data_IF_957307708070
#
_entry.id   IF_957307708070
#
_cell.length_a   1.000
_cell.length_b   1.000
_cell.length_c   1.000
_cell.angle_alpha   90.00
_cell.angle_beta   90.00
_cell.angle_gamma   90.00
#
_symmetry.space_group_name_H-M   'P 1'
#
loop_
_entity.id
_entity.type
_entity.pdbx_description
1 polymer ?
#
# COMPACT_ATOMS: atom_id res chain seq x y z
N UNK A 1 14.68 9.27 5.61
CA UNK A 1 13.99 8.58 6.28
C UNK A 1 13.13 8.41 7.28
N UNK A 2 13.09 9.39 7.90
CA UNK A 2 11.72 10.09 9.12
C UNK A 2 9.94 10.64 8.60
N UNK A 3 10.17 10.68 7.14
CA UNK A 3 8.70 10.05 6.74
C UNK A 3 8.70 9.21 6.30
N UNK A 4 9.00 8.02 5.44
CA UNK A 4 9.05 6.85 5.32
C UNK A 4 8.53 5.95 6.43
N UNK A 5 9.36 6.79 7.91
CA UNK A 5 8.60 5.82 9.26
C UNK A 5 7.45 6.41 9.54
N UNK A 6 6.89 7.31 9.51
CA UNK A 6 5.43 8.15 9.48
C UNK A 6 4.37 7.10 8.69
N UNK A 7 5.10 7.22 7.36
CA UNK A 7 3.67 6.41 6.56
C UNK A 7 3.94 5.25 6.89
N UNK A 8 4.92 4.27 7.00
CA UNK A 8 4.80 3.18 7.33
C UNK A 8 3.88 2.44 8.76
N UNK A 9 4.09 3.43 9.61
CA UNK A 9 3.79 3.44 11.18
C UNK A 9 2.14 3.80 10.80
N UNK A 10 1.44 4.60 10.11
CA UNK A 10 0.28 4.87 9.67
C UNK A 10 -0.09 3.77 8.83
N UNK A 11 0.53 3.20 8.32
CA UNK A 11 0.38 1.94 7.64
C UNK A 11 0.08 0.63 8.23
N UNK A 12 0.75 0.84 9.01
CA UNK A 12 0.11 -0.52 10.56
C UNK A 12 -0.91 -0.28 11.37
N UNK A 13 -1.02 1.25 11.84
CA UNK A 13 -2.09 1.44 12.31
C UNK A 13 -3.41 1.62 11.52
N UNK A 14 -3.67 1.83 10.09
CA UNK A 14 -5.05 1.23 9.68
C UNK A 14 -4.88 0.26 9.49
N UNK A 15 -4.02 -0.90 9.23
CA UNK A 15 -3.91 -2.69 9.30
C UNK A 15 -5.15 -3.12 10.31
N UNK A 16 -4.77 -2.11 11.68
CA UNK A 16 -5.10 -2.81 12.91
C UNK A 16 -6.39 -2.36 13.48
N UNK A 17 -7.16 -1.48 12.82
CA UNK A 17 -8.02 -1.49 13.03
C UNK A 17 -8.96 -0.27 12.15
N UNK A 18 -10.16 -0.90 11.95
CA UNK A 18 -11.31 -0.65 11.16
C UNK A 18 -11.69 1.07 10.94
N UNK A 19 -11.37 1.50 12.84
CA UNK A 19 -11.85 2.93 12.55
C UNK A 19 -11.18 2.93 13.75
N UNK A 20 -10.35 4.38 13.75
CA UNK A 20 -9.96 4.98 14.71
C UNK A 20 -9.62 7.05 14.64
N UNK A 21 -9.90 7.10 15.76
CA UNK A 21 -9.89 8.73 15.99
C UNK A 21 -8.60 9.48 15.28
N UNK A 22 -8.86 10.59 14.83
CA UNK A 22 -7.44 11.36 14.33
C UNK A 22 -7.03 11.53 15.45
N UNK A 23 -6.90 12.17 16.58
CA UNK A 23 -6.71 12.47 18.15
C UNK A 23 -5.65 11.14 18.27
N UNK A 24 -6.03 10.17 18.35
CA UNK A 24 -5.12 9.16 18.58
C UNK A 24 -4.39 8.29 17.54
N UNK A 25 -4.10 8.49 16.87
CA UNK A 25 -3.33 8.93 15.78
C UNK A 25 -2.17 9.90 15.93
N UNK A 26 -2.67 10.87 16.08
CA UNK A 26 -1.70 11.86 16.64
C UNK A 26 -1.06 11.84 17.85
N UNK A 27 -1.49 11.31 19.02
CA UNK A 27 -1.00 10.54 20.23
C UNK A 27 -0.17 9.52 20.00
N UNK A 28 -0.38 8.79 19.22
CA UNK A 28 0.80 6.82 18.68
C UNK A 28 1.35 7.36 17.67
N UNK A 29 1.52 8.63 17.26
CA UNK A 29 2.41 9.25 16.49
C UNK A 29 3.56 10.06 16.39
N UNK A 30 3.02 11.02 17.50
CA UNK A 30 3.69 11.79 18.43
C UNK A 30 3.81 13.01 17.67
N UNK A 31 2.74 13.69 17.43
CA UNK A 31 2.22 14.85 16.34
C UNK A 31 2.21 15.21 17.20
N UNK A 32 2.54 16.77 16.64
CA UNK A 32 1.80 18.20 17.93
C UNK A 32 0.90 18.76 17.37
N UNK A 33 0.18 18.86 16.61
CA UNK A 33 -1.32 18.94 16.06
C UNK A 33 -2.09 17.98 15.70
N UNK A 34 -3.16 18.16 15.90
CA UNK A 34 -4.41 17.64 15.01
C UNK A 34 -4.64 17.33 13.17
N UNK A 35 -4.37 18.64 13.30
CA UNK A 35 -4.42 19.20 11.42
C UNK A 35 -3.23 18.78 11.26
N UNK A 36 -2.00 18.70 11.49
CA UNK A 36 -1.33 18.14 10.60
C UNK A 36 -1.32 16.09 10.96
N UNK A 37 -1.84 15.51 11.41
CA UNK A 37 -2.05 14.58 11.65
C UNK A 37 -3.15 14.10 10.28
N UNK A 38 -4.32 15.18 10.17
CA UNK A 38 -5.22 15.07 8.97
C UNK A 38 -4.06 15.36 8.08
N UNK A 39 -3.69 16.43 7.51
CA UNK A 39 -2.98 16.71 6.42
C UNK A 39 -1.78 15.07 5.96
N UNK A 40 -1.45 14.94 6.92
CA UNK A 40 -0.57 13.42 6.51
C UNK A 40 -1.32 12.18 6.15
N UNK A 41 -2.51 11.98 6.69
CA UNK A 41 -3.10 10.85 6.54
C UNK A 41 -4.05 11.06 4.77
N UNK A 42 -4.24 12.49 4.88
CA UNK A 42 -4.84 13.36 3.36
C UNK A 42 -3.89 12.98 2.69
N UNK A 43 -2.87 13.01 2.71
CA UNK A 43 -1.54 12.78 1.85
C UNK A 43 -1.06 11.15 1.69
N UNK A 44 -1.34 10.58 2.84
CA UNK A 44 -0.89 9.05 2.81
C UNK A 44 -1.82 8.06 1.47
N UNK A 45 -3.19 8.83 1.96
CA UNK A 45 -4.74 8.59 0.94
C UNK A 45 -4.27 8.98 -0.97
N UNK A 46 -3.64 10.41 -0.97
CA UNK A 46 -3.10 10.40 -1.95
C UNK A 46 -2.47 10.09 -2.61
N UNK A 47 -1.08 9.47 -1.68
CA UNK A 47 -0.27 8.36 -2.44
C UNK A 47 -0.22 7.21 -2.62
N UNK A 48 -1.62 6.64 -2.23
CA UNK A 48 -1.95 5.55 -2.38
C UNK A 48 -1.29 4.17 -1.47
N UNK A 49 -0.59 5.00 -0.19
CA UNK A 49 0.19 4.10 0.85
C UNK A 49 -1.15 3.39 1.48
N UNK A 50 -2.70 3.94 2.01
CA UNK A 50 -3.51 3.56 2.66
C UNK A 50 -5.30 4.03 1.82
N UNK A 51 -5.68 2.64 2.00
CA UNK A 51 -7.31 2.88 1.64
C UNK A 51 -8.10 3.34 2.28
N UNK A 52 -8.19 4.31 3.10
CA UNK A 52 -9.11 4.80 3.78
C UNK A 52 -10.06 6.38 3.43
N UNK A 53 -10.90 6.37 4.14
CA UNK A 53 -12.05 7.59 3.90
C UNK A 53 -11.80 8.42 5.04
N UNK A 54 -11.82 9.45 4.98
CA UNK A 54 -11.61 10.68 6.46
C UNK A 54 -13.44 11.25 6.59
N UNK A 55 -13.65 10.93 7.66
CA UNK A 55 -14.91 11.97 8.40
C UNK A 55 -14.56 13.20 9.01
N UNK A 56 -14.86 14.31 8.72
CA UNK A 56 -14.32 15.28 9.21
C UNK A 56 -15.37 15.89 10.36
N UNK A 57 -16.26 15.52 10.30
CA UNK A 57 -17.35 15.86 11.16
C UNK A 57 -17.14 15.33 12.30
N UNK A 58 -17.11 13.92 12.09
CA UNK A 58 -17.19 13.09 13.23
C UNK A 58 -15.52 12.65 14.14
N UNK A 59 -14.68 13.37 13.39
CA UNK A 59 -13.20 13.11 13.58
C UNK A 59 -12.59 11.80 13.67
N UNK A 60 -12.82 10.52 12.58
CA UNK A 60 -12.47 9.77 12.53
C UNK A 60 -12.23 9.22 11.34
N UNK A 61 -11.46 8.08 10.94
CA UNK A 61 -10.72 7.69 10.01
C UNK A 61 -11.67 6.14 10.18
N UNK A 62 -12.28 5.83 8.93
CA UNK A 62 -12.64 4.51 8.73
C UNK A 62 -11.13 3.65 7.40
N UNK A 63 -11.02 2.61 7.90
CA UNK A 63 -10.20 2.04 6.45
C UNK A 63 -10.89 1.38 5.94
N UNK A 64 -11.39 1.38 4.67
CA UNK A 64 -11.78 0.52 3.11
C UNK A 64 -10.60 -0.96 3.57
N UNK A 65 -11.15 -1.34 4.80
CA UNK A 65 -10.02 -3.14 4.52
C UNK A 65 -10.50 -4.25 3.58
N UNK A 66 -9.69 -5.22 3.27
CA UNK A 66 -9.80 -6.20 2.30
C UNK A 66 -10.75 -6.34 0.94
N UNK A 67 -10.04 -5.77 -0.11
CA UNK A 67 -10.15 -6.30 -1.22
C UNK A 67 -9.75 -7.79 -1.54
N UNK A 68 -11.03 -8.20 -1.83
CA UNK A 68 -10.21 -9.92 -1.95
C UNK A 68 -9.44 -9.92 -3.54
N UNK A 69 -8.08 -9.66 -3.19
CA UNK A 69 -7.50 -10.13 -4.16
C UNK A 69 -7.95 -11.27 -5.79
N UNK A 70 -8.46 -11.81 -5.03
CA UNK A 70 -8.78 -13.37 -6.18
C UNK A 70 -10.27 -13.34 -6.50
N UNK A 71 -10.91 -11.89 -6.32
CA UNK A 71 -12.15 -12.00 -6.88
C UNK A 71 -11.83 -10.91 -7.83
N UNK A 72 -10.52 -10.24 -8.43
CA UNK A 72 -9.94 -9.04 -9.50
C UNK A 72 -9.35 -10.27 -10.39
N UNK A 73 -9.10 -9.50 -11.49
CA UNK A 73 -8.39 -9.95 -12.63
C UNK A 73 -6.49 -9.71 -12.14
N UNK A 74 -6.45 -8.91 -10.91
CA UNK A 74 -4.97 -8.86 -10.73
C UNK A 74 -4.38 -10.50 -10.37
N UNK A 75 -4.54 -11.40 -10.26
CA UNK A 75 -3.85 -12.87 -10.11
C UNK A 75 -3.51 -13.27 -11.63
N UNK A 76 -4.26 -13.03 -12.37
CA UNK A 76 -4.21 -13.46 -13.54
C UNK A 76 -2.96 -12.63 -14.59
N UNK A 77 -2.68 -11.22 -14.29
CA UNK A 77 -2.20 -10.60 -14.74
C UNK A 77 -0.48 -10.72 -14.06
N UNK A 78 -0.63 -10.79 -12.47
CA UNK A 78 0.73 -11.49 -12.23
C UNK A 78 0.96 -12.80 -12.77
N UNK A 79 0.36 -14.01 -13.04
CA UNK A 79 0.75 -15.25 -13.17
C UNK A 79 1.12 -14.83 -14.73
N UNK A 80 0.34 -13.80 -16.05
CA UNK A 80 1.13 -13.67 -16.96
C UNK A 80 2.17 -13.12 -17.02
N UNK A 81 2.81 -11.99 -16.27
CA UNK A 81 4.18 -11.42 -16.21
C UNK A 81 4.95 -12.64 -15.62
N UNK A 82 4.55 -13.07 -14.83
CA UNK A 82 5.81 -14.33 -14.15
C UNK A 82 6.17 -15.21 -15.68
N UNK A 83 5.18 -15.95 -16.38
CA UNK A 83 5.02 -16.73 -17.67
C UNK A 83 5.80 -16.46 -18.56
N UNK A 84 5.83 -14.91 -19.07
CA UNK A 84 6.46 -14.47 -19.64
C UNK A 84 8.00 -13.76 -19.74
N UNK A 85 8.23 -14.04 -17.96
CA UNK A 85 9.73 -13.96 -17.47
C UNK A 85 9.83 -15.40 -17.68
N UNK A 86 9.54 -16.49 -17.54
CA UNK A 86 10.06 -17.90 -17.53
C UNK A 86 10.52 -18.17 -19.07
N UNK A 87 9.81 -17.45 -20.01
CA UNK A 87 9.64 -17.85 -21.30
C UNK A 87 10.45 -16.98 -22.15
N UNK A 88 10.78 -16.16 -21.26
CA UNK A 88 12.05 -15.08 -21.81
C UNK A 88 13.41 -15.67 -21.67
N UNK A 89 13.38 -15.87 -20.49
CA UNK A 89 14.66 -16.66 -19.79
C UNK A 89 15.22 -17.91 -20.59
N UNK A 90 13.79 -18.88 -20.73
CA UNK A 90 13.80 -20.05 -21.63
C UNK A 90 14.73 -19.88 -22.97
N UNK A 91 13.46 -19.13 -23.47
CA UNK A 91 14.35 -18.38 -25.03
C UNK A 91 15.78 -18.22 -24.93
N UNK A 92 16.47 -17.50 -24.23
CA UNK A 92 17.37 -16.65 -24.30
C UNK A 92 18.51 -18.14 -23.92
N UNK A 93 18.25 -18.92 -23.38
CA UNK A 93 19.10 -20.18 -22.62
C UNK A 93 19.40 -20.67 -23.71
N UNK A 94 18.29 -21.30 -24.89
CA UNK A 94 18.13 -22.28 -25.91
C UNK A 94 19.16 -21.07 -26.98
N UNK A 95 18.34 -20.20 -26.98
CA UNK A 95 19.55 -19.21 -28.34
C UNK A 95 20.73 -18.75 -27.68
N UNK A 96 21.46 -19.00 -26.40
CA UNK A 96 22.81 -19.37 -25.97
C UNK A 96 23.36 -20.49 -26.17
N UNK A 97 22.46 -21.76 -26.08
CA UNK A 97 23.02 -23.07 -26.54
C UNK A 97 22.92 -23.22 -27.74
N UNK A 98 22.69 -22.65 -28.89
CA UNK A 98 22.26 -23.05 -29.83
C UNK A 98 23.45 -21.97 -30.60
N UNK A 99 23.73 -21.03 -30.46
CA UNK A 99 24.72 -20.10 -30.69
C UNK A 99 25.84 -19.53 -29.65
N UNK A 100 26.89 -20.28 -29.25
CA UNK A 100 27.68 -20.73 -28.32
C UNK A 100 28.54 -19.72 -29.21
N UNK A 101 28.91 -19.01 -29.83
CA UNK A 101 29.89 -17.80 -30.28
C UNK A 101 29.06 -16.47 -30.81
#
# INVERSE_FOLDING_TARGET
LRFNVIKIGLRKISLSYSRISISDIASKLKLNSVEDAEYIIAKAINDGVIDALIDRQKGFLYSTENVDVYSTTEPQSQFNRRIDFCLAMYNSAVMSMRYPD
#
